data_IF_465333243029
#
_entry.id   IF_465333243029
#
_cell.length_a   1.000
_cell.length_b   1.000
_cell.length_c   1.000
_cell.angle_alpha   90.00
_cell.angle_beta   90.00
_cell.angle_gamma   90.00
#
_symmetry.space_group_name_H-M   'P 1'
#
loop_
_entity.id
_entity.type
_entity.pdbx_description
1 polymer ?
#
# COMPACT_ATOMS: atom_id res chain seq x y z
N UNK A 1 25.61 -7.81 -66.88
CA UNK A 1 24.38 -7.95 -66.22
C UNK A 1 25.02 -9.15 -65.81
N UNK A 2 24.97 -8.99 -64.38
CA UNK A 2 24.38 -8.72 -63.24
C UNK A 2 23.21 -9.71 -63.09
N UNK A 3 23.08 -10.70 -62.13
CA UNK A 3 21.92 -11.57 -61.55
C UNK A 3 22.75 -12.27 -60.19
N UNK A 4 22.25 -11.94 -59.33
CA UNK A 4 23.22 -12.43 -58.11
C UNK A 4 21.83 -13.64 -57.48
N UNK A 5 22.86 -14.86 -57.10
CA UNK A 5 21.93 -15.91 -55.93
C UNK A 5 21.31 -15.39 -54.75
N UNK A 6 19.86 -15.39 -54.53
CA UNK A 6 19.45 -14.90 -53.02
C UNK A 6 20.09 -15.56 -52.16
N UNK A 7 20.75 -15.14 -51.07
CA UNK A 7 20.68 -15.89 -50.01
C UNK A 7 19.79 -15.70 -49.07
N UNK A 8 19.25 -17.15 -48.54
CA UNK A 8 18.13 -17.06 -47.98
C UNK A 8 18.41 -16.85 -46.12
N UNK A 9 17.99 -15.77 -45.77
CA UNK A 9 18.06 -15.18 -44.45
C UNK A 9 17.11 -16.16 -43.54
N UNK A 10 18.25 -17.09 -42.87
CA UNK A 10 17.19 -17.85 -42.22
C UNK A 10 16.60 -16.80 -40.66
N UNK A 11 15.50 -16.78 -40.65
CA UNK A 11 15.34 -16.22 -39.58
C UNK A 11 15.11 -17.17 -38.28
N UNK A 12 15.87 -16.61 -37.41
CA UNK A 12 15.82 -17.19 -36.16
C UNK A 12 14.73 -16.61 -35.37
N UNK A 13 13.44 -17.38 -35.57
CA UNK A 13 12.59 -17.07 -34.59
C UNK A 13 12.23 -17.88 -33.65
N UNK A 14 12.90 -17.21 -32.45
CA UNK A 14 12.89 -17.04 -30.77
C UNK A 14 11.52 -17.68 -30.67
N UNK A 15 11.29 -18.72 -30.88
CA UNK A 15 9.53 -19.59 -30.50
C UNK A 15 9.64 -18.89 -28.76
N UNK A 16 8.75 -17.94 -28.09
CA UNK A 16 8.64 -17.87 -27.15
C UNK A 16 8.13 -19.18 -26.66
N UNK A 17 8.55 -19.80 -26.32
CA UNK A 17 8.18 -20.66 -25.40
C UNK A 17 7.32 -21.03 -24.50
N UNK A 18 5.79 -20.96 -24.27
CA UNK A 18 4.87 -20.79 -23.18
C UNK A 18 5.54 -21.72 -22.27
N UNK A 19 5.85 -21.60 -21.03
CA UNK A 19 6.52 -21.93 -19.61
C UNK A 19 5.57 -23.52 -19.40
N UNK A 20 5.73 -24.33 -19.61
CA UNK A 20 5.34 -25.54 -19.39
C UNK A 20 4.46 -26.02 -18.18
N UNK A 21 2.72 -26.27 -18.77
CA UNK A 21 1.96 -25.77 -17.18
C UNK A 21 2.43 -26.93 -16.39
N UNK A 22 2.44 -25.82 -15.36
CA UNK A 22 2.43 -26.15 -13.74
C UNK A 22 1.78 -27.63 -13.40
N UNK A 23 2.86 -28.52 -13.23
CA UNK A 23 2.89 -29.78 -12.28
C UNK A 23 1.54 -29.74 -11.02
N UNK A 24 0.32 -30.59 -11.16
CA UNK A 24 -0.60 -30.63 -9.40
C UNK A 24 0.25 -30.54 -8.55
N UNK A 25 -0.06 -29.64 -7.83
CA UNK A 25 0.31 -30.21 -6.36
C UNK A 25 -0.18 -31.19 -5.70
N UNK A 26 0.92 -32.14 -5.11
CA UNK A 26 0.38 -33.36 -4.80
C UNK A 26 0.08 -32.99 -3.49
N UNK A 27 -0.08 -32.18 -3.16
CA UNK A 27 -0.73 -31.61 -1.49
C UNK A 27 -0.24 -29.69 -1.52
N UNK A 28 -1.51 -28.98 -0.71
CA UNK A 28 -1.60 -27.80 -0.35
C UNK A 28 -0.97 -27.53 0.72
N UNK A 29 -0.25 -26.20 0.71
CA UNK A 29 0.02 -25.73 2.29
C UNK A 29 -0.78 -24.53 2.01
N UNK A 30 -1.38 -23.77 2.96
CA UNK A 30 -1.72 -22.74 3.41
C UNK A 30 -1.40 -22.20 4.78
N UNK A 31 -0.71 -21.09 4.27
CA UNK A 31 -0.25 -20.21 6.04
C UNK A 31 -1.52 -19.10 6.07
N UNK A 32 -2.40 -19.08 7.16
CA UNK A 32 -2.80 -17.87 7.56
C UNK A 32 -2.18 -17.36 8.52
N UNK A 33 -1.61 -15.81 8.81
CA UNK A 33 -0.87 -15.21 9.73
C UNK A 33 -2.00 -13.65 10.22
N UNK A 34 -1.94 -13.89 11.34
CA UNK A 34 -3.00 -12.57 12.15
C UNK A 34 -2.04 -11.70 12.86
N UNK A 35 -1.77 -10.54 12.52
CA UNK A 35 -0.33 -9.90 12.92
C UNK A 35 -0.68 -9.15 14.68
N UNK A 36 -0.57 -8.91 15.79
CA UNK A 36 -0.89 -8.83 16.81
C UNK A 36 -1.83 -9.77 17.30
N UNK A 37 -2.12 -10.92 17.10
CA UNK A 37 -3.19 -11.77 17.59
C UNK A 37 -2.80 -12.32 18.97
N UNK A 38 -3.36 -12.27 20.12
CA UNK A 38 -2.82 -12.16 21.11
C UNK A 38 -3.54 -14.08 21.57
N UNK A 39 -2.81 -14.89 22.08
CA UNK A 39 -3.42 -16.17 22.48
C UNK A 39 -4.25 -16.24 23.40
N UNK A 40 -3.80 -15.70 24.43
CA UNK A 40 -4.93 -15.87 25.63
C UNK A 40 -5.87 -15.53 25.11
N UNK A 41 -6.46 -13.99 24.41
CA UNK A 41 -8.17 -13.80 24.08
C UNK A 41 -8.31 -14.91 22.73
N UNK A 42 -7.53 -15.36 22.12
CA UNK A 42 -7.94 -16.25 21.43
C UNK A 42 -8.76 -17.78 22.44
N UNK A 43 -7.82 -18.33 23.08
CA UNK A 43 -8.10 -19.34 23.55
C UNK A 43 -9.51 -19.19 25.00
N UNK A 44 -9.78 -17.77 25.07
CA UNK A 44 -11.01 -17.43 25.56
C UNK A 44 -11.86 -17.22 24.69
N UNK A 45 -12.04 -17.12 23.67
CA UNK A 45 -12.83 -16.88 22.91
C UNK A 45 -13.23 -17.86 22.21
N UNK A 46 -12.08 -19.16 22.45
CA UNK A 46 -12.28 -20.44 21.86
C UNK A 46 -13.36 -21.11 22.79
N UNK A 47 -12.89 -20.86 24.18
CA UNK A 47 -13.76 -21.16 25.28
C UNK A 47 -15.00 -21.08 25.32
N UNK A 48 -15.05 -19.62 25.03
CA UNK A 48 -16.80 -19.16 25.24
C UNK A 48 -17.53 -19.54 23.77
N UNK A 49 -17.30 -20.33 22.97
CA UNK A 49 -17.74 -20.55 21.69
C UNK A 49 -17.91 -19.54 20.64
N UNK A 50 -16.86 -18.29 20.79
CA UNK A 50 -17.30 -17.14 19.84
C UNK A 50 -15.90 -17.59 18.41
N UNK A 51 -14.68 -18.42 18.95
CA UNK A 51 -13.98 -18.88 17.83
C UNK A 51 -14.36 -20.28 17.59
N UNK A 52 -15.68 -20.87 17.15
CA UNK A 52 -15.71 -22.21 16.78
C UNK A 52 -14.91 -22.59 16.06
N UNK A 53 -14.45 -22.19 14.94
CA UNK A 53 -13.66 -22.70 13.48
C UNK A 53 -12.19 -22.97 14.06
N UNK A 54 -11.90 -22.10 15.07
CA UNK A 54 -10.67 -22.22 15.66
C UNK A 54 -9.87 -23.42 16.41
N UNK A 55 -11.24 -23.84 17.87
CA UNK A 55 -11.38 -24.41 18.46
C UNK A 55 -11.43 -25.79 17.27
N UNK A 56 -12.44 -25.74 16.36
CA UNK A 56 -11.94 -27.07 15.82
C UNK A 56 -10.67 -27.64 15.23
N UNK A 57 -10.37 -26.52 14.46
CA UNK A 57 -8.24 -26.49 14.24
C UNK A 57 -7.70 -27.06 15.05
N UNK A 58 -7.98 -26.48 16.60
CA UNK A 58 -7.16 -26.59 18.06
C UNK A 58 -7.59 -28.20 18.06
N UNK A 59 -8.82 -29.10 17.82
CA UNK A 59 -9.16 -30.16 18.60
C UNK A 59 -8.64 -31.11 17.14
N UNK A 60 -8.87 -31.11 16.45
CA UNK A 60 -8.80 -31.74 15.53
C UNK A 60 -7.40 -31.98 14.63
N UNK A 61 -6.51 -30.86 15.06
CA UNK A 61 -4.82 -30.53 14.38
C UNK A 61 -3.85 -30.72 15.55
N UNK A 62 -3.14 -29.88 15.44
CA UNK A 62 -2.09 -29.75 16.41
C UNK A 62 -1.98 -28.20 16.98
N UNK A 63 -1.72 -27.75 18.13
CA UNK A 63 -1.90 -26.53 18.52
C UNK A 63 -1.12 -26.12 20.12
N UNK A 64 -0.26 -25.40 19.51
CA UNK A 64 0.75 -25.07 20.92
C UNK A 64 1.15 -23.38 20.96
N UNK A 65 1.58 -22.81 21.72
CA UNK A 65 2.31 -21.28 21.82
C UNK A 65 3.60 -21.31 21.37
N UNK A 66 3.87 -20.35 20.51
CA UNK A 66 4.73 -20.54 19.62
C UNK A 66 5.72 -19.00 20.61
N UNK A 67 6.87 -19.03 20.63
CA UNK A 67 7.81 -18.03 20.56
C UNK A 67 7.72 -16.81 19.88
N UNK A 68 7.59 -15.74 19.93
CA UNK A 68 8.08 -14.71 19.35
C UNK A 68 9.38 -14.22 18.99
N UNK A 69 9.71 -13.35 18.13
CA UNK A 69 11.11 -12.79 17.98
C UNK A 69 11.22 -12.03 18.87
N UNK A 70 12.52 -11.60 19.33
CA UNK A 70 13.47 -10.90 19.97
C UNK A 70 13.72 -9.26 19.16
N UNK A 71 13.54 -8.28 18.90
CA UNK A 71 12.10 -7.60 19.53
C UNK A 71 11.11 -8.22 18.97
N UNK A 72 9.37 -8.68 19.98
CA UNK A 72 8.58 -8.47 19.38
C UNK A 72 7.70 -7.64 18.18
N UNK A 73 8.07 -7.07 16.90
CA UNK A 73 8.60 -6.23 16.62
C UNK A 73 7.91 -6.90 15.34
N UNK A 74 6.42 -6.53 14.64
CA UNK A 74 5.71 -7.21 13.48
C UNK A 74 6.79 -7.19 12.25
N UNK A 75 8.05 -6.07 12.06
CA UNK A 75 8.73 -6.49 10.72
C UNK A 75 10.03 -7.58 11.29
N UNK A 76 10.19 -7.54 12.48
CA UNK A 76 11.30 -8.19 12.93
C UNK A 76 10.35 -9.98 12.56
N UNK A 77 9.23 -10.11 13.30
CA UNK A 77 8.80 -11.33 13.48
C UNK A 77 8.45 -11.69 12.20
N UNK A 78 7.73 -11.01 11.25
CA UNK A 78 7.69 -11.36 10.00
C UNK A 78 8.76 -11.81 9.04
N UNK A 79 9.98 -11.16 9.38
CA UNK A 79 11.08 -11.45 8.49
C UNK A 79 11.45 -12.57 9.05
N UNK A 80 11.45 -13.01 10.31
CA UNK A 80 12.09 -14.34 10.72
C UNK A 80 10.99 -15.57 10.39
N UNK A 81 10.16 -15.04 10.30
CA UNK A 81 9.05 -15.94 9.70
C UNK A 81 9.08 -16.70 7.96
N UNK A 82 9.46 -15.03 7.50
CA UNK A 82 9.84 -15.40 5.51
C UNK A 82 11.17 -16.17 5.49
N UNK A 83 12.35 -15.85 6.71
CA UNK A 83 13.38 -16.26 6.56
C UNK A 83 13.92 -17.49 6.82
N UNK A 84 13.67 -17.79 7.89
CA UNK A 84 13.93 -18.72 9.17
C UNK A 84 15.04 -18.40 9.50
N UNK A 85 15.36 -17.36 9.97
CA UNK A 85 16.29 -16.74 10.67
C UNK A 85 16.11 -15.42 11.56
N UNK A 86 17.05 -15.13 12.52
CA UNK A 86 16.66 -14.12 13.91
C UNK A 86 17.07 -12.45 13.11
N UNK A 87 16.63 -11.42 14.17
CA UNK A 87 17.24 -10.65 13.67
C UNK A 87 18.24 -9.76 12.82
N UNK A 88 19.67 -10.88 13.58
CA UNK A 88 21.00 -10.98 12.88
C UNK A 88 21.11 -11.20 11.64
N UNK A 89 20.41 -12.33 11.39
CA UNK A 89 20.70 -12.76 10.00
C UNK A 89 19.53 -12.04 8.68
N UNK A 90 18.23 -11.39 8.90
CA UNK A 90 17.29 -11.00 8.32
C UNK A 90 17.69 -9.46 8.39
N UNK A 91 18.76 -8.58 9.49
CA UNK A 91 18.69 -7.63 9.35
C UNK A 91 17.98 -6.33 9.78
N UNK A 92 16.21 -7.17 9.91
CA UNK A 92 15.32 -5.92 10.58
C UNK A 92 15.55 -6.28 11.95
N UNK A 93 15.02 -5.12 12.60
CA UNK A 93 15.24 -4.82 14.28
C UNK A 93 14.14 -4.21 14.50
N UNK A 94 13.67 -3.44 13.85
CA UNK A 94 12.18 -2.36 13.94
C UNK A 94 11.96 -1.93 12.77
N UNK A 95 10.77 -1.32 13.08
CA UNK A 95 10.28 -0.56 11.92
C UNK A 95 11.32 0.62 11.76
N UNK A 96 12.06 1.52 12.56
CA UNK A 96 12.87 2.18 12.06
C UNK A 96 14.09 1.57 11.88
N UNK A 97 15.17 2.03 11.45
CA UNK A 97 16.45 1.81 11.51
C UNK A 97 17.53 3.00 11.94
N UNK A 98 18.20 3.11 12.21
CA UNK A 98 19.61 4.35 12.06
C UNK A 98 20.02 4.49 10.87
N UNK A 99 20.53 5.76 10.15
CA UNK A 99 21.27 5.81 8.89
C UNK A 99 22.46 5.43 9.69
N UNK A 100 23.62 5.39 9.67
CA UNK A 100 25.19 5.06 10.22
C UNK A 100 25.69 6.43 9.43
N UNK A 101 25.47 7.20 8.56
CA UNK A 101 26.05 7.91 8.30
C UNK A 101 25.73 9.30 8.77
N UNK A 102 24.15 9.49 8.69
CA UNK A 102 23.42 11.05 8.83
C UNK A 102 22.74 10.82 10.48
N UNK A 103 22.98 9.13 11.48
CA UNK A 103 21.86 8.87 12.28
C UNK A 103 20.48 9.56 12.24
N UNK A 104 19.94 9.86 11.22
CA UNK A 104 18.57 10.25 11.23
C UNK A 104 18.15 8.52 11.38
N UNK A 105 16.50 8.82 11.56
CA UNK A 105 15.79 7.55 11.77
C UNK A 105 15.33 7.62 10.20
N UNK A 106 15.30 6.26 9.51
CA UNK A 106 15.18 5.43 8.03
C UNK A 106 14.32 4.43 8.13
N UNK A 107 13.95 4.32 7.08
CA UNK A 107 12.59 3.27 7.39
C UNK A 107 13.48 1.82 7.04
N UNK A 108 13.11 1.04 7.97
CA UNK A 108 13.58 -0.55 7.70
C UNK A 108 13.39 -1.70 6.90
N UNK A 109 12.48 -1.23 6.30
CA UNK A 109 11.87 -2.35 5.41
C UNK A 109 12.10 -1.89 4.05
N UNK A 110 11.94 -1.22 3.55
CA UNK A 110 12.01 -0.75 2.00
C UNK A 110 13.31 0.76 2.11
N UNK A 111 14.23 0.88 0.93
CA UNK A 111 15.13 1.99 0.04
C UNK A 111 14.41 1.90 -0.95
N UNK A 112 14.48 3.72 -0.90
CA UNK A 112 14.11 3.93 -2.14
C UNK A 112 15.71 4.82 -2.51
N UNK A 113 15.97 4.88 -3.57
CA UNK A 113 17.00 5.60 -4.05
C UNK A 113 16.70 6.64 -5.17
N UNK A 114 16.53 7.87 -5.05
CA UNK A 114 15.66 8.11 -6.78
C UNK A 114 17.29 8.11 -7.81
N UNK A 115 16.64 8.38 -9.20
CA UNK A 115 17.58 8.69 -9.89
C UNK A 115 18.49 9.97 -9.72
N UNK A 116 19.78 9.80 -10.62
CA UNK A 116 20.47 11.34 -10.61
C UNK A 116 19.21 12.42 -11.49
N UNK A 117 19.42 13.50 -10.66
CA UNK A 117 18.49 14.39 -11.51
C UNK A 117 19.70 15.89 -12.36
N UNK A 118 18.87 16.31 -13.37
CA UNK A 118 19.64 17.96 -13.67
C UNK A 118 18.61 18.70 -13.90
N UNK A 119 18.83 19.72 -12.43
CA UNK A 119 17.83 20.81 -12.58
C UNK A 119 18.76 22.15 -13.61
N UNK A 120 16.98 22.17 -14.34
CA UNK A 120 17.09 23.03 -15.48
C UNK A 120 15.74 24.09 -15.65
N UNK A 121 15.68 25.19 -15.81
CA UNK A 121 15.11 26.08 -16.19
C UNK A 121 13.78 25.68 -15.09
N UNK A 122 13.89 25.13 -14.04
CA UNK A 122 12.95 24.92 -13.29
C UNK A 122 12.38 23.51 -13.19
N UNK A 123 12.66 22.80 -13.98
CA UNK A 123 12.36 21.23 -14.24
C UNK A 123 13.63 20.75 -13.66
N UNK A 124 13.16 19.35 -13.21
CA UNK A 124 14.34 18.45 -12.84
C UNK A 124 13.84 17.16 -12.99
N UNK A 125 14.75 16.68 -14.74
CA UNK A 125 14.93 15.91 -15.21
C UNK A 125 15.70 14.94 -14.68
N UNK A 126 14.68 13.40 -14.77
CA UNK A 126 15.96 12.41 -14.36
C UNK A 126 16.45 11.52 -15.44
N UNK A 127 18.05 10.91 -14.79
CA UNK A 127 18.30 10.67 -15.48
C UNK A 127 19.05 8.90 -14.69
N UNK A 128 18.79 7.83 -15.51
CA UNK A 128 18.80 6.74 -14.94
C UNK A 128 17.55 6.51 -14.34
N UNK A 129 17.39 4.82 -13.23
CA UNK A 129 16.80 4.58 -13.06
C UNK A 129 16.97 4.76 -11.55
N UNK A 130 15.36 4.63 -10.50
CA UNK A 130 16.00 5.08 -9.69
C UNK A 130 15.93 3.14 -8.91
N UNK A 131 16.65 3.15 -7.75
CA UNK A 131 16.69 1.65 -7.41
C UNK A 131 15.64 1.77 -6.25
N UNK A 132 14.79 1.01 -5.92
CA UNK A 132 13.69 0.37 -4.89
C UNK A 132 14.04 -0.87 -4.27
N UNK A 133 14.85 -1.17 -2.86
CA UNK A 133 14.95 -2.23 -1.99
C UNK A 133 14.63 -2.72 -1.16
N UNK A 134 14.38 -3.75 -0.76
CA UNK A 134 13.72 -4.64 0.32
C UNK A 134 14.90 -5.08 1.13
N UNK A 135 15.31 -4.33 2.09
CA UNK A 135 16.29 -4.51 2.98
C UNK A 135 16.37 -5.65 4.11
N UNK A 136 15.06 -6.08 3.77
CA UNK A 136 15.30 -7.58 4.74
C UNK A 136 16.32 -8.71 4.08
N UNK A 137 17.14 -9.40 4.86
CA UNK A 137 17.78 -10.33 4.37
C UNK A 137 17.55 -11.33 4.72
N UNK A 138 18.09 -12.65 3.31
CA UNK A 138 18.28 -14.02 3.90
C UNK A 138 16.86 -14.58 2.70
N UNK A 139 17.36 -15.42 2.19
CA UNK A 139 16.44 -16.09 1.22
C UNK A 139 15.01 -16.37 2.19
N UNK A 140 13.42 -16.06 1.59
CA UNK A 140 12.40 -16.76 2.09
C UNK A 140 11.88 -17.56 1.64
N UNK A 141 11.43 -18.81 2.68
CA UNK A 141 10.91 -20.01 2.18
C UNK A 141 9.92 -20.00 0.77
N UNK A 142 9.42 -19.46 0.67
CA UNK A 142 8.54 -19.15 -0.78
C UNK A 142 9.43 -18.92 -1.95
N UNK A 143 10.58 -17.99 -2.26
CA UNK A 143 11.36 -18.03 -3.37
C UNK A 143 12.09 -19.17 -3.04
N UNK A 144 12.67 -19.59 -1.63
CA UNK A 144 13.37 -21.47 -2.02
C UNK A 144 12.51 -22.54 -2.81
N UNK A 145 10.88 -22.28 -2.12
CA UNK A 145 10.26 -23.05 -2.73
C UNK A 145 9.84 -23.01 -4.26
N UNK A 146 9.73 -21.93 -4.91
CA UNK A 146 9.14 -21.65 -5.97
C UNK A 146 10.95 -22.02 -7.55
N UNK A 147 12.29 -21.88 -6.48
CA UNK A 147 13.23 -22.11 -7.28
C UNK A 147 13.79 -23.65 -6.73
N UNK A 148 12.59 -24.85 -6.28
CA UNK A 148 12.63 -25.83 -6.53
C UNK A 148 11.42 -26.15 -7.56
N UNK A 149 10.78 -25.31 -8.13
CA UNK A 149 9.73 -25.48 -9.32
C UNK A 149 8.53 -26.01 -8.12
N UNK A 150 8.26 -25.50 -7.37
CA UNK A 150 7.06 -25.53 -6.89
C UNK A 150 6.32 -23.85 -7.10
N UNK A 151 5.18 -24.08 -6.87
CA UNK A 151 4.16 -22.75 -6.86
C UNK A 151 3.48 -21.71 -5.74
N UNK A 152 4.15 -20.70 -5.87
CA UNK A 152 3.84 -20.11 -4.64
C UNK A 152 2.81 -18.78 -4.88
N UNK A 153 2.03 -18.29 -3.68
CA UNK A 153 1.32 -17.32 -3.96
C UNK A 153 1.64 -16.61 -2.50
N UNK A 154 1.98 -15.57 -2.50
CA UNK A 154 2.30 -15.00 -1.30
C UNK A 154 1.09 -13.21 -1.52
N UNK A 155 0.20 -12.70 -0.48
CA UNK A 155 -0.83 -12.09 -0.55
C UNK A 155 -0.72 -11.24 0.69
N UNK A 156 0.12 -10.15 0.85
CA UNK A 156 -0.21 -9.30 1.95
C UNK A 156 0.59 -9.94 2.93
N UNK A 157 1.42 -10.58 2.72
CA UNK A 157 2.41 -10.83 4.21
C UNK A 157 3.24 -9.59 4.05
N UNK A 158 3.81 -9.50 5.62
CA UNK A 158 4.23 -8.05 6.07
C UNK A 158 5.88 -8.59 5.61
N UNK A 159 6.30 -7.15 5.37
CA UNK A 159 8.04 -6.94 4.76
C UNK A 159 8.08 -7.75 3.66
N UNK A 160 7.56 -7.39 2.33
CA UNK A 160 7.30 -8.11 1.47
C UNK A 160 7.27 -6.49 0.32
N UNK A 161 7.77 -5.26 0.31
CA UNK A 161 7.70 -4.53 -0.40
C UNK A 161 9.28 -4.00 -0.71
N UNK A 162 9.64 -3.83 -1.82
CA UNK A 162 9.10 -4.61 -2.91
C UNK A 162 8.70 -6.17 -3.14
N UNK A 163 7.98 -6.46 -4.24
CA UNK A 163 7.45 -7.56 -4.03
C UNK A 163 8.51 -8.53 -4.57
N UNK A 164 8.86 -9.93 -4.13
CA UNK A 164 9.70 -11.17 -4.60
C UNK A 164 9.31 -11.52 -6.12
N UNK A 165 10.25 -11.75 -7.00
CA UNK A 165 9.59 -12.31 -8.10
C UNK A 165 9.06 -13.89 -8.10
N UNK A 166 8.13 -13.98 -7.71
CA UNK A 166 7.27 -15.50 -7.27
C UNK A 166 6.51 -15.51 -8.13
N UNK A 167 5.77 -16.61 -8.14
CA UNK A 167 4.44 -16.76 -9.47
C UNK A 167 3.48 -15.21 -9.08
N UNK A 168 3.44 -15.60 -7.58
CA UNK A 168 2.34 -14.45 -7.82
C UNK A 168 2.25 -13.88 -6.28
N UNK A 169 2.96 -12.64 -6.01
CA UNK A 169 3.03 -11.92 -4.94
C UNK A 169 1.98 -10.32 -4.83
N UNK A 170 1.36 -10.09 -3.71
CA UNK A 170 1.22 -8.98 -3.82
C UNK A 170 1.61 -8.53 -2.50
N UNK A 171 2.73 -7.49 -2.66
CA UNK A 171 3.26 -7.09 -1.43
C UNK A 171 2.32 -6.68 -0.14
N UNK A 172 2.92 -6.82 0.98
CA UNK A 172 2.30 -6.13 2.50
C UNK A 172 3.11 -4.74 3.39
N UNK A 173 3.09 -4.79 4.41
CA UNK A 173 3.87 -3.85 5.04
C UNK A 173 4.81 -3.23 4.02
N UNK A 174 5.15 -2.14 4.28
CA UNK A 174 6.37 -1.86 3.86
C UNK A 174 6.21 -0.99 2.62
N UNK A 175 4.95 -1.23 1.60
CA UNK A 175 4.44 -0.77 0.59
C UNK A 175 3.62 1.37 0.80
N UNK A 176 4.12 2.44 0.63
CA UNK A 176 3.65 3.43 1.12
C UNK A 176 2.36 4.03 0.32
N UNK A 177 1.66 4.92 1.15
CA UNK A 177 1.32 6.03 -0.03
C UNK A 177 1.82 7.03 -0.79
N UNK A 178 1.33 7.53 -1.94
CA UNK A 178 1.37 8.40 -2.66
C UNK A 178 2.04 9.61 -1.96
N UNK A 179 2.24 9.75 -0.79
CA UNK A 179 3.03 11.20 -0.24
C UNK A 179 3.94 10.28 0.18
N UNK A 180 4.45 9.04 0.29
CA UNK A 180 5.28 8.42 0.70
C UNK A 180 5.66 7.99 2.26
N UNK A 181 4.18 8.47 2.75
CA UNK A 181 4.40 7.82 4.16
C UNK A 181 3.62 6.55 4.44
N UNK A 182 3.28 5.97 5.49
CA UNK A 182 3.27 4.83 6.13
C UNK A 182 1.48 5.00 5.85
N UNK A 183 0.66 5.53 5.59
CA UNK A 183 -0.70 5.97 5.72
C UNK A 183 -0.83 7.35 6.41
N UNK A 184 -0.46 8.44 5.95
CA UNK A 184 -0.96 9.96 6.02
C UNK A 184 -2.19 10.22 5.43
N UNK A 185 -3.29 9.80 6.31
CA UNK A 185 -4.57 10.25 5.96
C UNK A 185 -4.85 12.01 5.97
N UNK A 186 -6.03 12.57 5.56
CA UNK A 186 -6.57 14.31 5.03
C UNK A 186 -7.71 13.97 6.40
N UNK A 187 -7.71 15.45 7.08
CA UNK A 187 -8.86 15.79 8.16
C UNK A 187 -9.63 17.35 7.54
N UNK A 188 -10.57 17.28 7.09
CA UNK A 188 -10.80 18.45 7.05
C UNK A 188 -12.11 18.46 8.26
N UNK A 189 -11.68 19.65 9.13
CA UNK A 189 -12.74 20.17 9.95
C UNK A 189 -12.61 21.94 9.87
N UNK A 190 -14.18 22.71 9.94
CA UNK A 190 -13.97 23.94 10.47
C UNK A 190 -13.69 24.50 11.70
N UNK A 191 -13.45 23.41 13.08
CA UNK A 191 -12.54 23.46 13.94
C UNK A 191 -11.06 23.96 13.94
N UNK A 192 -10.37 24.55 14.26
CA UNK A 192 -8.55 24.62 14.27
C UNK A 192 -8.52 23.79 14.91
N UNK A 193 -7.28 22.32 14.42
CA UNK A 193 -7.04 21.25 14.56
C UNK A 193 -5.74 21.58 15.98
N UNK A 194 -6.16 20.44 16.94
CA UNK A 194 -5.20 20.67 17.60
C UNK A 194 -3.35 20.33 17.14
N UNK A 195 -2.35 20.97 17.63
CA UNK A 195 -0.80 20.83 17.10
C UNK A 195 -0.91 19.26 16.17
N UNK A 196 0.08 19.09 14.90
CA UNK A 196 -0.53 18.57 14.05
C UNK A 196 0.11 17.38 14.73
N UNK A 197 -0.93 15.68 14.74
CA UNK A 197 0.13 14.61 15.40
C UNK A 197 0.42 13.97 14.50
N UNK A 198 1.28 12.38 14.47
CA UNK A 198 2.20 11.95 13.43
C UNK A 198 1.05 11.45 12.20
N UNK A 199 1.18 11.22 11.21
CA UNK A 199 0.73 10.60 10.13
C UNK A 199 -1.02 11.13 9.96
N UNK A 200 -0.59 12.81 10.44
CA UNK A 200 -2.30 13.25 9.85
C UNK A 200 -1.84 14.62 9.20
N UNK A 201 -2.60 15.13 8.05
CA UNK A 201 -2.84 16.08 7.78
C UNK A 201 -4.18 17.31 8.27
N UNK A 202 -4.02 18.15 8.91
CA UNK A 202 -5.34 18.25 8.99
C UNK A 202 -5.47 19.67 8.52
N UNK A 203 -6.48 20.30 7.20
CA UNK A 203 -6.75 20.95 7.24
C UNK A 203 -8.34 21.92 7.62
N UNK A 204 -8.17 23.14 7.46
CA UNK A 204 -9.40 23.85 8.22
C UNK A 204 -10.03 24.14 6.83
N UNK A 205 -11.69 23.84 6.87
CA UNK A 205 -12.24 24.46 6.13
C UNK A 205 -12.83 26.00 6.75
N UNK A 206 -13.18 26.60 5.67
CA UNK A 206 -13.93 27.86 5.56
C UNK A 206 -15.14 27.61 4.97
N UNK A 207 -16.47 27.55 5.62
CA UNK A 207 -17.42 26.96 5.37
C UNK A 207 -18.16 28.62 4.93
N UNK A 208 -19.11 28.98 3.73
CA UNK A 208 -19.95 29.92 3.43
C UNK A 208 -20.99 29.65 4.18
N UNK A 209 -21.95 30.68 4.03
CA UNK A 209 -23.44 31.24 4.44
C UNK A 209 -24.21 30.09 3.80
N UNK A 210 -23.41 29.66 2.43
CA UNK A 210 -24.65 29.22 1.72
C UNK A 210 -24.61 27.47 1.96
N UNK A 211 -23.56 27.31 2.98
CA UNK A 211 -23.01 25.72 3.71
C UNK A 211 -22.30 24.98 2.67
N UNK A 212 -21.16 25.70 1.53
CA UNK A 212 -20.55 25.35 0.45
C UNK A 212 -19.19 25.80 1.47
N UNK A 213 -17.87 24.54 0.55
CA UNK A 213 -16.37 24.81 1.05
C UNK A 213 -15.79 24.23 -0.05
N UNK A 214 -15.19 25.18 -0.20
CA UNK A 214 -14.31 25.16 -1.30
C UNK A 214 -12.65 25.31 -0.89
N UNK A 215 -11.87 23.68 -1.15
CA UNK A 215 -10.61 23.49 -0.79
C UNK A 215 -9.94 22.68 -2.02
N UNK A 216 -8.82 21.88 -1.26
CA UNK A 216 -8.25 21.03 -2.18
C UNK A 216 -7.81 19.75 -1.05
N UNK A 217 -7.58 19.08 -1.98
CA UNK A 217 -6.56 17.38 -1.47
C UNK A 217 -5.15 18.17 -2.49
N UNK A 218 -3.85 18.36 -1.31
CA UNK A 218 -2.99 18.19 -2.08
C UNK A 218 -2.16 16.72 -1.97
N UNK A 219 -2.10 15.99 -3.36
CA UNK A 219 -1.47 14.94 -3.55
C UNK A 219 0.20 14.05 -3.55
N UNK A 220 0.78 13.79 -4.37
CA UNK A 220 2.32 13.58 -4.06
C UNK A 220 2.61 14.62 -4.95
N UNK A 221 4.20 15.17 -4.83
CA UNK A 221 5.00 16.01 -4.90
C UNK A 221 5.23 16.02 -6.87
N UNK A 222 5.15 16.99 -7.27
CA UNK A 222 5.35 17.24 -8.77
C UNK A 222 6.82 16.43 -9.04
N UNK A 223 6.73 15.79 -10.19
CA UNK A 223 7.82 14.85 -9.74
C UNK A 223 9.08 15.29 -10.59
N UNK A 224 8.73 16.48 -11.43
CA UNK A 224 9.90 17.11 -12.37
C UNK A 224 9.97 18.33 -11.39
N UNK A 225 9.63 18.74 -10.76
CA UNK A 225 9.33 20.31 -9.88
C UNK A 225 10.65 20.22 -8.92
N UNK A 226 11.30 21.20 -9.21
CA UNK A 226 12.43 21.43 -8.09
C UNK A 226 12.11 21.87 -6.61
N UNK A 227 10.90 22.56 -6.65
CA UNK A 227 10.27 22.80 -5.27
C UNK A 227 9.49 21.82 -4.46
N UNK A 228 9.37 20.51 -5.53
CA UNK A 228 8.80 19.20 -5.06
C UNK A 228 7.07 20.19 -4.78
N UNK A 229 6.28 21.17 -5.21
CA UNK A 229 5.02 21.41 -5.07
C UNK A 229 4.54 20.28 -4.99
N UNK A 230 3.01 20.14 -4.48
CA UNK A 230 2.17 19.10 -4.35
C UNK A 230 1.20 19.08 -5.53
N UNK A 231 0.80 18.17 -6.46
CA UNK A 231 -0.46 17.81 -7.16
C UNK A 231 -1.36 18.34 -6.58
N UNK A 232 -2.57 19.27 -6.75
CA UNK A 232 -3.86 19.39 -5.75
C UNK A 232 -4.87 19.45 -6.48
N UNK A 233 -6.15 18.12 -6.57
CA UNK A 233 -7.37 18.65 -6.94
C UNK A 233 -7.78 19.52 -6.36
N UNK A 234 -9.05 19.89 -6.77
CA UNK A 234 -10.21 20.70 -6.01
C UNK A 234 -10.86 19.34 -5.56
N UNK A 235 -11.26 20.19 -4.34
CA UNK A 235 -11.90 19.65 -3.27
C UNK A 235 -13.74 20.24 -3.08
N UNK A 236 -15.02 20.64 -3.77
CA UNK A 236 -15.89 21.22 -3.09
C UNK A 236 -16.88 20.09 -2.73
N UNK A 237 -17.37 20.67 -1.40
CA UNK A 237 -18.45 20.39 -0.68
C UNK A 237 -19.78 21.41 -0.36
N UNK A 238 -20.56 20.43 -0.71
CA UNK A 238 -22.05 21.41 -0.52
C UNK A 238 -23.00 20.43 0.86
N UNK A 239 -23.05 20.96 1.63
CA UNK A 239 -23.46 20.42 3.13
C UNK A 239 -25.09 20.87 3.24
N UNK A 240 -25.71 19.70 3.47
CA UNK A 240 -27.28 19.56 3.73
C UNK A 240 -26.96 18.96 4.99
N UNK A 241 -28.74 19.07 5.58
CA UNK A 241 -28.88 18.39 6.66
C UNK A 241 -28.65 16.97 7.30
N UNK A 242 -28.40 16.25 6.11
CA UNK A 242 -27.51 14.40 6.35
C UNK A 242 -26.85 14.31 5.79
N UNK A 243 -26.01 14.62 4.58
CA UNK A 243 -25.00 14.95 3.95
C UNK A 243 -24.14 15.71 3.08
N UNK A 244 -23.71 15.50 2.24
CA UNK A 244 -22.82 16.43 1.77
C UNK A 244 -22.90 16.10 -0.01
N UNK A 245 -23.27 16.78 -1.01
CA UNK A 245 -22.72 16.53 -2.28
C UNK A 245 -20.98 16.95 -2.44
N UNK A 246 -20.32 15.72 -2.84
CA UNK A 246 -18.67 15.93 -2.81
C UNK A 246 -17.99 16.08 -3.71
N UNK A 247 -17.27 17.03 -4.83
CA UNK A 247 -17.03 17.23 -5.59
C UNK A 247 -15.12 16.95 -6.08
N UNK A 248 -15.02 15.82 -6.65
CA UNK A 248 -13.12 15.79 -5.98
C UNK A 248 -12.71 15.12 -7.56
N UNK A 249 -11.97 15.85 -7.91
CA UNK A 249 -11.45 15.07 -9.42
C UNK A 249 -12.18 14.53 -10.62
N UNK A 250 -13.30 15.98 -10.67
CA UNK A 250 -13.86 15.84 -11.70
C UNK A 250 -15.29 14.79 -11.32
N UNK A 251 -15.19 14.30 -10.51
CA UNK A 251 -16.37 13.24 -9.82
C UNK A 251 -17.12 14.23 -8.72
N UNK A 252 -18.73 14.12 -8.74
CA UNK A 252 -19.38 14.13 -7.92
C UNK A 252 -20.25 13.22 -7.39
N UNK A 253 -20.49 12.75 -5.84
CA UNK A 253 -21.01 11.98 -5.71
C UNK A 253 -21.66 12.77 -4.29
N UNK A 254 -22.93 11.96 -3.43
CA UNK A 254 -23.29 12.52 -2.29
C UNK A 254 -23.48 11.09 -1.14
N UNK A 255 -22.55 11.77 -0.14
CA UNK A 255 -22.21 10.87 1.29
C UNK A 255 -22.81 11.19 2.60
N UNK A 256 -23.83 10.61 2.83
CA UNK A 256 -24.83 10.60 4.16
C UNK A 256 -23.35 10.50 5.83
N UNK A 257 -23.87 10.93 6.78
CA UNK A 257 -23.29 11.19 7.90
C UNK A 257 -22.92 9.26 8.02
N UNK A 258 -21.59 8.93 8.37
CA UNK A 258 -21.31 8.30 8.96
C UNK A 258 -20.70 7.08 7.97
N UNK A 259 -21.02 7.56 6.25
CA UNK A 259 -21.10 6.38 5.24
C UNK A 259 -19.80 6.89 4.68
N UNK A 260 -19.03 5.47 4.97
CA UNK A 260 -18.13 5.50 3.59
C UNK A 260 -18.36 5.29 2.16
N UNK A 261 -17.65 6.15 1.68
CA UNK A 261 -17.88 6.04 0.08
C UNK A 261 -17.41 4.97 -0.60
N UNK A 262 -17.38 3.99 -1.71
CA UNK A 262 -16.93 3.42 -2.14
C UNK A 262 -15.26 3.85 -2.88
N UNK A 263 -14.04 3.32 -3.36
CA UNK A 263 -12.91 3.85 -3.66
C UNK A 263 -12.99 4.91 -4.84
N UNK A 264 -13.00 6.27 -4.34
CA UNK A 264 -12.39 7.54 -5.13
C UNK A 264 -11.06 7.36 -6.15
N UNK A 265 -11.16 7.10 -7.62
CA UNK A 265 -10.39 7.43 -8.17
C UNK A 265 -9.69 8.83 -8.52
N UNK A 266 -8.29 9.11 -8.39
CA UNK A 266 -8.15 10.31 -8.45
C UNK A 266 -7.10 10.09 -9.56
N UNK A 267 -6.78 11.37 -10.38
CA UNK A 267 -5.56 11.64 -11.45
C UNK A 267 -5.07 12.82 -11.23
N UNK A 268 -3.79 12.92 -10.64
CA UNK A 268 -3.29 13.89 -10.68
C UNK A 268 -1.97 14.27 -11.57
N UNK A 269 -2.72 14.99 -12.59
CA UNK A 269 -1.88 15.36 -14.16
C UNK A 269 -0.67 16.42 -13.58
N UNK A 270 0.29 15.83 -14.29
CA UNK A 270 1.53 16.46 -13.93
C UNK A 270 2.61 17.36 -15.75
N UNK A 271 1.19 17.21 -16.24
CA UNK A 271 1.49 17.85 -17.51
C UNK A 271 2.15 17.22 -18.85
N UNK A 272 3.22 16.12 -18.16
CA UNK A 272 3.29 14.58 -19.03
C UNK A 272 3.22 13.08 -18.85
N UNK A 273 2.30 13.22 -17.94
CA UNK A 273 1.03 12.39 -17.75
C UNK A 273 0.34 11.95 -16.48
N UNK A 274 0.42 11.45 -15.85
CA UNK A 274 -0.95 11.53 -14.38
C UNK A 274 -0.55 10.30 -13.43
N UNK A 275 -0.29 10.44 -12.35
CA UNK A 275 -0.17 9.65 -11.27
C UNK A 275 -1.81 8.96 -10.40
N UNK A 276 -2.02 8.05 -11.26
CA UNK A 276 -3.24 7.65 -10.81
C UNK A 276 -3.25 7.33 -9.45
N UNK A 277 -4.56 7.42 -8.58
CA UNK A 277 -4.37 7.38 -6.96
C UNK A 277 -6.25 7.09 -6.76
N UNK A 278 -6.18 6.32 -5.57
CA UNK A 278 -7.43 6.35 -4.87
C UNK A 278 -7.38 6.81 -3.04
N UNK A 279 -8.38 7.35 -2.79
CA UNK A 279 -9.36 7.33 -1.32
C UNK A 279 -10.35 7.10 -1.27
N UNK A 280 -10.90 6.60 0.32
CA UNK A 280 -11.74 6.47 0.57
C UNK A 280 -12.40 7.46 1.54
N UNK A 281 -13.48 8.11 1.24
CA UNK A 281 -14.06 9.39 2.09
C UNK A 281 -15.41 8.84 3.49
N UNK A 282 -15.25 9.34 4.28
CA UNK A 282 -16.25 9.43 5.30
C UNK A 282 -16.55 10.77 5.56
N UNK A 283 -18.45 11.11 5.63
CA UNK A 283 -18.63 12.12 6.42
C UNK A 283 -18.63 11.88 7.71
N UNK A 284 -17.78 12.63 8.08
CA UNK A 284 -18.51 12.80 9.73
C UNK A 284 -19.41 13.16 10.38
N UNK A 285 -19.39 14.59 10.08
CA UNK A 285 -20.81 15.29 10.67
C UNK A 285 -20.88 16.69 9.47
N UNK A 286 -22.09 16.88 9.39
CA UNK A 286 -22.20 18.28 8.71
C UNK A 286 -22.57 19.37 9.43
N UNK A 287 -23.23 20.15 9.02
CA UNK A 287 -24.53 21.84 9.45
C UNK A 287 -24.09 21.58 11.07
N UNK A 288 -24.02 22.36 11.86
CA UNK A 288 -22.89 23.33 11.50
C UNK A 288 -21.58 23.50 11.40
N UNK A 289 -21.40 22.38 11.76
CA UNK A 289 -19.60 21.98 11.97
C UNK A 289 -19.40 20.98 11.24
N UNK A 290 -18.88 20.57 10.05
CA UNK A 290 -19.01 19.76 9.05
C UNK A 290 -17.14 19.45 9.37
N UNK A 291 -17.71 17.94 9.44
CA UNK A 291 -16.12 17.03 9.07
C UNK A 291 -15.88 16.49 8.22
N UNK A 292 -14.87 15.91 7.54
CA UNK A 292 -14.55 15.01 6.44
C UNK A 292 -13.33 13.95 6.88
N UNK A 293 -13.41 13.22 6.86
CA UNK A 293 -12.41 11.94 6.46
C UNK A 293 -11.64 11.74 5.08
N UNK A 294 -10.56 11.84 4.73
CA UNK A 294 -10.32 11.17 3.91
C UNK A 294 -8.86 10.25 3.84
N UNK A 295 -9.15 8.94 3.17
CA UNK A 295 -7.96 8.04 3.49
C UNK A 295 -6.48 8.23 3.06
N UNK A 296 -5.84 8.09 3.12
CA UNK A 296 -4.43 7.90 2.84
C UNK A 296 -4.40 7.76 0.80
N UNK A 297 -3.85 8.35 0.28
CA UNK A 297 -3.90 8.22 -1.16
C UNK A 297 -2.80 7.04 -1.80
N UNK A 298 -4.05 6.44 -2.10
CA UNK A 298 -3.19 4.96 -2.22
C UNK A 298 -2.94 4.20 -3.88
N UNK A 299 -2.05 4.00 -4.43
CA UNK A 299 -1.75 3.73 -5.96
C UNK A 299 -3.53 3.06 -6.34
N UNK A 300 -3.55 3.10 -7.53
CA UNK A 300 -4.74 2.40 -8.42
C UNK A 300 -3.85 1.35 -8.20
N UNK A 301 -4.59 0.26 -8.02
CA UNK A 301 -3.98 -1.01 -8.36
C UNK A 301 -4.52 -1.27 -9.68
N UNK A 302 -5.63 -0.86 -10.38
CA UNK A 302 -5.83 -0.90 -11.97
C UNK A 302 -4.39 -0.12 -13.07
N UNK A 303 -3.69 0.80 -12.40
CA UNK A 303 -2.44 1.14 -13.32
C UNK A 303 -1.67 1.40 -12.18
N UNK A 304 -0.81 0.86 -11.72
CA UNK A 304 -0.12 0.85 -10.27
C UNK A 304 1.34 1.56 -10.78
N UNK A 305 1.14 2.74 -10.27
CA UNK A 305 2.47 3.46 -10.01
C UNK A 305 3.61 3.22 -9.11
N UNK A 306 2.99 2.35 -8.12
CA UNK A 306 4.46 1.77 -7.39
C UNK A 306 4.41 0.16 -7.73
N UNK A 307 5.85 -0.62 -7.40
CA UNK A 307 5.57 -1.90 -7.19
C UNK A 307 4.95 -2.85 -6.32
N UNK A 308 3.52 -3.06 -6.79
CA UNK A 308 2.50 -3.26 -5.83
C UNK A 308 2.41 -5.44 -5.95
N UNK A 309 3.08 -5.73 -6.95
CA UNK A 309 2.84 -6.82 -7.07
C UNK A 309 4.38 -7.41 -8.01
N UNK A 310 4.24 -8.81 -7.91
CA UNK A 310 5.37 -9.73 -8.52
C UNK A 310 4.32 -11.06 -9.22
N UNK A 311 4.16 -10.98 -10.56
CA UNK A 311 4.46 -9.98 -11.49
C UNK A 311 3.64 -9.18 -11.66
N UNK A 312 4.08 -7.44 -12.51
CA UNK A 312 3.31 -6.42 -11.77
C UNK A 312 2.34 -6.29 -12.21
N UNK A 313 1.66 -7.75 -13.68
CA UNK A 313 0.53 -7.51 -13.96
C UNK A 313 -0.51 -8.09 -12.82
N UNK A 314 -0.20 -8.59 -11.70
CA UNK A 314 -1.12 -9.30 -11.08
C UNK A 314 -1.72 -8.39 -10.04
N UNK A 315 -1.59 -7.59 -10.40
CA UNK A 315 -2.29 -6.30 -9.12
C UNK A 315 -3.14 -5.96 -9.94
N UNK A 316 -2.89 -4.97 -11.48
CA UNK A 316 -4.18 -4.93 -12.17
C UNK A 316 -4.99 -5.91 -12.61
N UNK A 317 -4.71 -7.33 -12.91
CA UNK A 317 -5.47 -8.53 -13.15
C UNK A 317 -6.55 -9.16 -11.62
N UNK A 318 -5.55 -9.23 -10.36
CA UNK A 318 -6.65 -8.65 -9.25
C UNK A 318 -7.69 -8.05 -9.27
N UNK A 319 -7.69 -6.82 -9.33
CA UNK A 319 -8.02 -5.48 -9.36
C UNK A 319 -9.21 -5.85 -10.83
N UNK A 320 -9.41 -5.99 -11.46
CA UNK A 320 -10.17 -6.41 -12.37
C UNK A 320 -11.38 -7.87 -11.82
N UNK A 321 -10.56 -8.59 -11.35
CA UNK A 321 -11.43 -9.65 -10.83
C UNK A 321 -12.57 -9.73 -9.63
N UNK A 322 -11.76 -8.79 -8.62
CA UNK A 322 -12.34 -7.81 -7.43
C UNK A 322 -12.76 -6.49 -7.01
N UNK A 323 -12.53 -6.07 -8.17
CA UNK A 323 -12.66 -4.27 -8.07
C UNK A 323 -11.77 -3.84 -7.36
N UNK A 324 -11.29 -2.26 -6.98
CA UNK A 324 -10.55 -1.41 -6.31
C UNK A 324 -10.00 -2.22 -4.90
N UNK A 325 -8.90 -2.69 -4.67
CA UNK A 325 -8.55 -2.91 -3.20
C UNK A 325 -7.66 -2.46 -2.39
N UNK A 326 -7.29 -2.13 -1.31
CA UNK A 326 -6.21 -1.29 -0.06
C UNK A 326 -5.06 -2.01 -1.11
N UNK A 327 -3.99 -0.90 -1.45
CA UNK A 327 -2.93 -1.07 -1.62
C UNK A 327 -1.52 -0.56 -0.65
N UNK A 328 -1.98 0.41 0.08
CA UNK A 328 -1.31 0.41 1.45
C UNK A 328 -1.01 -0.61 2.06
N UNK A 329 0.16 -0.61 2.98
CA UNK A 329 0.87 -1.81 3.22
C UNK A 329 0.02 -2.52 4.29
N UNK A 330 -0.15 -1.60 5.46
CA UNK A 330 -1.10 -1.45 6.18
C UNK A 330 -2.31 -0.66 6.55
N UNK A 331 -3.25 -1.02 5.79
CA UNK A 331 -4.80 0.32 5.91
C UNK A 331 -5.97 0.06 6.95
N UNK A 332 -5.16 -0.09 7.56
CA UNK A 332 -5.61 -0.47 8.89
C UNK A 332 -5.57 0.79 10.14
N UNK A 333 -6.43 1.73 9.63
CA UNK A 333 -6.48 2.76 10.38
C UNK A 333 -6.81 2.89 11.93
N UNK A 334 -5.37 3.61 12.21
CA UNK A 334 -5.73 3.53 13.77
C UNK A 334 -5.17 4.73 14.23
N UNK A 335 -5.04 5.79 13.90
CA UNK A 335 -4.28 6.82 13.83
C UNK A 335 -5.37 7.98 13.81
N UNK A 336 -6.02 8.14 13.13
CA UNK A 336 -7.25 9.02 13.47
C UNK A 336 -8.49 8.35 14.34
N UNK A 337 -8.37 7.49 14.67
CA UNK A 337 -9.48 6.96 15.95
C UNK A 337 -8.68 7.02 17.13
N UNK A 338 -7.49 6.95 17.30
CA UNK A 338 -6.06 7.53 18.56
C UNK A 338 -6.58 8.91 18.64
N UNK A 339 -6.73 9.13 17.00
CA UNK A 339 -6.61 11.12 17.40
C UNK A 339 -8.26 11.63 17.46
N UNK A 340 -9.13 11.40 17.88
CA UNK A 340 -10.42 11.42 17.80
C UNK A 340 -10.98 12.07 16.48
N UNK A 341 -10.46 12.08 15.42
CA UNK A 341 -10.86 12.19 14.07
C UNK A 341 -12.06 10.91 13.29
N UNK A 342 -11.87 10.05 14.04
CA UNK A 342 -13.35 9.02 13.43
C UNK A 342 -13.35 8.80 14.45
N UNK A 343 -15.00 8.31 14.71
CA UNK A 343 -15.48 7.54 15.45
C UNK A 343 -15.45 5.89 15.35
N UNK A 344 -14.98 5.04 16.95
CA UNK A 344 -14.99 3.68 17.09
C UNK A 344 -16.20 3.19 16.22
#
# INVERSE_FOLDING_TARGET
MRLLPAAALALLLSACGEAPPPVPAQSRLVVLGFDGMDPQLVERWMDEGLLPEFDRLRRDGHYQPLGTSNPPQSPVAWSSFATGLGPGGHGIHDFLRRDPATYQPDFSIARYTPPSTLDLFGWRLPFGEGTLENLRQGQSFWMAATEQGQRATVLRVPVTYPPEPIEHMLAGMGVPDLLGSQGTYTYYSTRPPPPPGSGSRVVQMRLTTDGRVQTQLDGPAHPLSTDATPLSLPLILQFDADGAQIELGGQTRRLAVGEWSDWWPLQFEHGLGSIPGMVRLQLISTLPRPQLYVSPIQADPTEPVLPLSAPPEYAPALAERIGRYHTLGMPEETWSLNQGHLPE
#
